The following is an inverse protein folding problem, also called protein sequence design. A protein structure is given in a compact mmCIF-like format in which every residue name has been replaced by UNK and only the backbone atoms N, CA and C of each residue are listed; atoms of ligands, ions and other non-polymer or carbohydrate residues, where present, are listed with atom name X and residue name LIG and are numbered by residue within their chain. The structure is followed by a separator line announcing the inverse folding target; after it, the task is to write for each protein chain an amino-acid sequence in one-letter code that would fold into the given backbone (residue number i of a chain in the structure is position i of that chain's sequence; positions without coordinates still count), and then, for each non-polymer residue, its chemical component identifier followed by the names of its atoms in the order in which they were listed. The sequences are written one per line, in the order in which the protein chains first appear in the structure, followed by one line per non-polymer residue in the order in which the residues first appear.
data_IF_186296704558
#
_entry.id   IF_186296704558
#
_cell.length_a   1.000
_cell.length_b   1.000
_cell.length_c   1.000
_cell.angle_alpha   90.00
_cell.angle_beta   90.00
_cell.angle_gamma   90.00
#
_symmetry.space_group_name_H-M   'P 1'
#
loop_
_entity.id
_entity.type
_entity.pdbx_description
1 polymer ?
#
# COMPACT_ATOMS: atom_id res chain seq x y z
N UNK A 1 -19.66 4.18 -6.81
CA UNK A 1 -19.80 2.71 -6.44
C UNK A 1 -18.63 2.20 -5.78
N UNK A 2 -19.14 1.41 -4.47
CA UNK A 2 -17.90 1.58 -3.45
C UNK A 2 -18.36 0.45 -2.86
N UNK A 3 -18.18 -0.89 -2.82
CA UNK A 3 -18.51 -2.21 -2.51
C UNK A 3 -18.21 -2.59 -1.06
N UNK A 4 -18.79 -2.51 -0.36
CA UNK A 4 -17.99 -2.79 1.08
C UNK A 4 -17.51 -4.16 1.31
N UNK A 5 -17.34 -5.05 -0.30
CA UNK A 5 -17.00 -6.05 -0.42
C UNK A 5 -15.11 -6.28 -0.57
N UNK A 6 -15.34 -4.98 -1.41
CA UNK A 6 -14.02 -3.98 -1.98
C UNK A 6 -12.66 -4.21 -0.92
N UNK A 7 -11.94 -5.51 -1.20
CA UNK A 7 -10.66 -5.39 0.07
C UNK A 7 -9.72 -4.02 -0.60
N UNK A 8 -8.99 -2.91 0.12
CA UNK A 8 -8.03 -2.11 0.36
C UNK A 8 -6.54 -2.98 0.43
N UNK A 9 -5.75 -2.67 -0.91
CA UNK A 9 -4.08 -2.94 -0.94
C UNK A 9 -3.83 -1.56 -0.56
N UNK A 10 -2.95 -1.73 0.31
CA UNK A 10 -2.25 -0.32 0.52
C UNK A 10 -0.34 -0.40 0.07
N UNK A 11 -0.66 0.28 -1.06
CA UNK A 11 1.05 0.89 -1.62
C UNK A 11 2.07 1.55 -1.04
N UNK A 12 2.96 1.60 -0.42
CA UNK A 12 3.93 2.39 -0.50
C UNK A 12 5.16 2.24 -0.47
N UNK A 13 6.20 3.73 -0.35
CA UNK A 13 7.65 2.98 -0.85
C UNK A 13 8.03 1.97 0.77
N UNK A 14 8.28 3.04 1.73
CA UNK A 14 8.54 2.58 3.13
C UNK A 14 7.30 1.65 3.94
N UNK A 15 6.56 0.81 3.04
CA UNK A 15 5.16 0.16 3.91
C UNK A 15 5.56 -0.82 5.25
N UNK A 16 6.75 -1.50 4.68
CA UNK A 16 7.55 -2.42 5.34
C UNK A 16 8.27 -1.72 7.22
N UNK A 17 7.98 -0.03 6.73
CA UNK A 17 8.37 0.26 8.49
C UNK A 17 7.16 0.86 8.59
N UNK A 18 6.07 1.59 7.67
CA UNK A 18 5.59 1.92 8.24
C UNK A 18 4.23 1.35 8.61
N UNK A 19 4.19 0.10 7.95
CA UNK A 19 2.68 -0.41 8.66
C UNK A 19 3.04 -0.98 9.77
N UNK A 20 4.66 -1.19 10.59
CA UNK A 20 4.72 -1.54 11.79
C UNK A 20 4.13 -1.33 12.81
N UNK A 21 3.27 0.24 12.91
CA UNK A 21 2.51 0.90 14.00
C UNK A 21 0.93 1.52 13.41
N UNK A 22 0.23 0.36 12.15
CA UNK A 22 -0.72 0.56 11.87
C UNK A 22 -1.81 0.30 12.41
N UNK A 23 -1.84 -0.54 13.58
CA UNK A 23 -2.64 -0.84 14.40
C UNK A 23 -3.03 -0.10 15.41
N UNK A 24 -1.61 0.89 16.16
CA UNK A 24 -1.78 2.07 16.84
C UNK A 24 -2.32 3.18 16.37
N UNK A 25 -1.77 3.55 15.38
CA UNK A 25 -2.80 4.69 14.36
C UNK A 25 -3.76 4.58 13.84
N UNK A 26 -4.56 3.53 13.61
CA UNK A 26 -5.99 3.00 13.43
C UNK A 26 -6.78 3.45 14.89
N UNK A 27 -6.56 2.92 15.67
CA UNK A 27 -6.68 3.15 16.94
C UNK A 27 -7.04 5.01 17.41
N UNK A 28 -6.62 5.54 16.97
CA UNK A 28 -6.77 7.16 17.14
C UNK A 28 -7.54 7.72 15.88
N UNK A 29 -7.96 7.39 15.35
CA UNK A 29 -8.94 7.53 13.97
C UNK A 29 -10.53 7.57 14.82
N UNK A 30 -11.26 8.10 14.01
CA UNK A 30 -12.87 8.08 14.46
C UNK A 30 -13.10 6.55 14.22
N UNK A 31 -14.38 6.15 15.22
CA UNK A 31 -14.66 4.86 15.09
C UNK A 31 -14.81 4.66 13.84
N UNK A 32 -15.81 5.01 12.89
CA UNK A 32 -16.38 4.59 11.83
C UNK A 32 -15.20 4.55 10.66
N UNK A 33 -14.30 5.62 10.77
CA UNK A 33 -13.58 5.32 10.00
C UNK A 33 -12.63 4.41 10.20
N UNK A 34 -11.98 4.45 11.62
CA UNK A 34 -11.15 3.19 11.66
C UNK A 34 -11.99 1.39 11.22
N UNK A 35 -13.47 2.01 11.92
CA UNK A 35 -14.10 0.47 11.59
C UNK A 35 -13.72 0.05 10.08
N UNK A 36 -13.91 1.09 8.58
CA UNK A 36 -14.18 1.06 7.33
C UNK A 36 -12.34 0.02 7.39
N UNK A 37 -11.57 1.13 7.69
CA UNK A 37 -10.20 0.43 7.20
C UNK A 37 -10.08 -0.80 7.54
N UNK A 38 -10.22 -1.05 8.93
CA UNK A 38 -9.68 -2.42 9.59
C UNK A 38 -10.63 -3.58 8.68
N UNK A 39 -11.58 -3.15 8.36
CA UNK A 39 -12.79 -3.87 7.83
C UNK A 39 -12.18 -4.54 6.66
N UNK A 40 -11.51 -3.65 5.48
CA UNK A 40 -11.01 -3.47 4.05
C UNK A 40 -9.38 -3.40 3.84
N UNK A 41 -8.91 -3.22 4.53
CA UNK A 41 -6.76 -3.33 4.94
C UNK A 41 -6.42 -4.63 4.85
N UNK A 42 -6.34 -5.39 3.72
CA UNK A 42 -5.70 -6.46 3.60
C UNK A 42 -4.61 -7.00 3.31
N UNK A 43 -3.86 -6.36 2.27
CA UNK A 43 -2.16 -6.07 2.18
C UNK A 43 -1.72 -4.72 2.26
N UNK A 44 -0.41 -5.01 2.73
CA UNK A 44 0.50 -3.88 2.62
C UNK A 44 1.80 -4.52 1.42
N UNK A 45 1.87 -3.27 0.76
CA UNK A 45 2.62 -3.73 -0.98
C UNK A 45 4.00 -2.41 -1.22
N UNK A 46 4.84 -3.19 -1.51
CA UNK A 46 5.82 -1.98 -1.97
C UNK A 46 5.91 -2.28 -3.48
N UNK A 47 5.60 -1.23 -3.97
CA UNK A 47 6.38 -0.94 -5.80
C UNK A 47 7.05 -1.14 -6.37
N UNK A 48 6.67 -1.78 -7.62
CA UNK A 48 8.11 -3.04 -8.00
C UNK A 48 9.35 -2.50 -8.38
N UNK A 49 9.29 -1.25 -8.26
CA UNK A 49 10.47 -0.56 -8.40
C UNK A 49 11.18 -0.53 -7.30
N UNK A 50 10.57 -0.01 -6.19
CA UNK A 50 11.27 0.21 -4.90
C UNK A 50 11.55 -1.27 -4.16
N UNK A 51 10.95 -2.23 -4.36
CA UNK A 51 10.75 -3.58 -3.67
C UNK A 51 12.30 -3.75 -3.50
N UNK A 52 12.87 -3.91 -4.59
CA UNK A 52 14.65 -4.01 -4.66
C UNK A 52 15.14 -3.92 -3.93
N UNK A 53 15.05 -2.06 -3.45
CA UNK A 53 15.61 -1.67 -2.73
C UNK A 53 15.72 -1.94 -0.73
N UNK A 54 14.63 -3.05 -0.59
CA UNK A 54 14.23 -3.40 0.65
C UNK A 54 15.39 -4.61 0.62
N UNK A 55 15.34 -4.81 2.42
CA UNK A 55 15.98 -6.69 2.77
C UNK A 55 15.33 -7.51 2.07
N UNK A 56 15.73 -8.56 1.57
CA UNK A 56 15.28 -9.62 1.03
C UNK A 56 13.62 -10.16 1.70
N UNK A 57 13.98 -10.17 3.01
CA UNK A 57 12.23 -10.57 3.95
C UNK A 57 11.66 -9.52 3.76
N UNK A 58 11.73 -8.43 3.18
CA UNK A 58 10.55 -7.77 2.81
C UNK A 58 9.89 -8.07 1.48
N UNK A 59 10.69 -8.18 0.48
CA UNK A 59 10.94 -8.57 -0.96
C UNK A 59 9.77 -9.50 -0.77
N UNK A 60 9.93 -10.90 -0.13
CA UNK A 60 8.92 -11.92 -0.10
C UNK A 60 7.88 -11.47 0.58
N UNK A 61 7.58 -10.46 1.64
CA UNK A 61 6.69 -10.36 2.17
C UNK A 61 5.35 -9.31 1.69
N UNK A 62 6.62 -8.25 0.80
CA UNK A 62 5.24 -6.94 0.83
C UNK A 62 5.40 -7.27 -0.74
N UNK A 63 5.82 -8.56 -1.65
CA UNK A 63 5.59 -8.01 -3.08
C UNK A 63 4.28 -7.68 -3.72
N UNK A 64 4.01 -7.65 -4.54
CA UNK A 64 2.94 -7.38 -5.71
C UNK A 64 2.47 -8.67 -6.43
N UNK A 65 3.88 -9.55 -7.12
CA UNK A 65 3.32 -10.32 -7.20
C UNK A 65 3.03 -11.79 -6.10
N UNK A 66 3.30 -11.57 -5.31
CA UNK A 66 2.44 -12.66 -4.49
C UNK A 66 1.17 -12.16 -3.97
N UNK A 67 0.96 -11.12 -4.15
CA UNK A 67 -0.84 -10.52 -3.69
C UNK A 67 -1.64 -11.13 -4.38
N UNK A 68 -2.60 -11.29 -3.72
CA UNK A 68 -3.92 -12.30 -4.37
C UNK A 68 -4.73 -10.82 -4.94
N UNK A 69 -5.27 -11.19 -6.03
CA UNK A 69 -6.21 -10.27 -7.04
C UNK A 69 -5.36 -8.86 -7.53
N UNK A 70 -4.49 -8.68 -7.04
CA UNK A 70 -3.77 -7.12 -7.39
C UNK A 70 -3.78 -7.43 -9.20
N UNK A 71 -4.00 -8.43 -9.62
CA UNK A 71 -4.02 -8.17 -11.47
C UNK A 71 -2.17 -7.74 -11.75
N UNK A 72 -2.10 -7.57 -12.65
CA UNK A 72 -0.85 -7.40 -13.25
C UNK A 72 -0.72 -5.78 -13.35
N UNK A 73 -0.08 -5.58 -12.26
CA UNK A 73 0.03 -4.21 -11.63
C UNK A 73 1.25 -3.53 -11.32
N UNK A 74 2.52 -2.10 -11.26
CA UNK A 74 3.42 -1.86 -10.88
C UNK A 74 3.36 -1.02 -8.96
N UNK A 75 2.34 -0.99 -9.43
CA UNK A 75 1.77 0.31 -8.49
C UNK A 75 2.60 1.66 -8.21
N UNK A 76 3.14 2.02 -9.34
CA UNK A 76 4.20 2.96 -9.61
C UNK A 76 3.61 4.47 -10.15
N UNK A 77 2.21 4.38 -10.07
CA UNK A 77 1.49 5.01 -10.63
C UNK A 77 1.21 6.71 -10.53
N UNK A 78 1.65 6.83 -8.90
CA UNK A 78 1.46 8.29 -8.20
C UNK A 78 3.18 8.63 -8.87
N UNK A 79 4.03 8.04 -8.37
CA UNK A 79 5.37 8.07 -8.56
C UNK A 79 5.51 9.20 -10.20
N UNK A 80 4.99 8.06 -11.15
CA UNK A 80 5.07 8.31 -12.91
C UNK A 80 4.60 9.52 -13.16
N UNK A 81 3.34 9.72 -12.74
CA UNK A 81 2.60 11.79 -12.36
C UNK A 81 3.88 12.99 -11.66
N UNK A 82 4.52 12.24 -10.34
CA UNK A 82 5.51 13.13 -10.10
C UNK A 82 6.54 13.23 -10.65
N UNK A 83 7.38 12.14 -11.80
CA UNK A 83 7.93 12.26 -12.34
C UNK A 83 8.20 13.67 -13.48
N UNK A 84 6.89 13.39 -13.85
CA UNK A 84 5.89 13.77 -15.10
C UNK A 84 5.96 15.69 -15.11
N UNK A 85 5.53 15.34 -13.61
CA UNK A 85 4.92 17.05 -12.87
C UNK A 85 6.39 18.01 -12.58
N UNK A 86 7.57 17.28 -12.21
CA UNK A 86 8.38 17.58 -11.26
C UNK A 86 9.07 18.82 -12.14
N UNK A 87 9.24 18.67 -13.90
CA UNK A 87 9.39 19.69 -14.78
C UNK A 87 8.55 21.25 -14.49
N UNK A 88 7.60 21.09 -13.89
CA UNK A 88 6.46 22.28 -13.64
C UNK A 88 6.79 22.87 -12.22
N UNK A 89 7.12 22.42 -11.35
CA UNK A 89 7.71 22.93 -10.10
C UNK A 89 9.08 23.79 -9.99
#
# INVERSE_FOLDING_TARGET
HINAMLVLVVSYDIVCQWSRKVAERLKNLPPLVRLNLTLRILYFVIPKLHILGHLISCQEKFSLNYTYGSGQTDAEGIERVWAGLGGVA
#
